data_IF_092596832326
#
_entry.id   IF_092596832326
#
_cell.length_a   1.000
_cell.length_b   1.000
_cell.length_c   1.000
_cell.angle_alpha   90.00
_cell.angle_beta   90.00
_cell.angle_gamma   90.00
#
_symmetry.space_group_name_H-M   'P 1'
#
loop_
_entity.id
_entity.type
_entity.pdbx_description
1 polymer ?
#
# COMPACT_ATOMS: atom_id res chain seq x y z
N UNK A 1 18.63 3.73 -2.06
CA UNK A 1 17.59 4.03 -0.86
C UNK A 1 16.34 3.71 -1.86
N UNK A 2 15.44 2.28 -1.45
CA UNK A 2 14.02 2.48 -2.64
C UNK A 2 13.06 3.12 -1.61
N UNK A 3 12.32 3.43 -2.77
CA UNK A 3 11.42 4.89 -2.47
C UNK A 3 9.87 4.59 -2.22
N UNK A 4 9.10 4.75 -1.78
CA UNK A 4 7.75 3.86 -1.02
C UNK A 4 6.86 5.82 -1.02
N UNK A 5 5.61 5.07 -1.93
CA UNK A 5 4.37 5.79 -1.78
C UNK A 5 3.62 5.61 -0.96
N UNK A 6 3.33 6.23 -0.13
CA UNK A 6 2.28 5.75 0.91
C UNK A 6 1.08 6.32 0.74
N UNK A 7 -0.33 5.66 0.89
CA UNK A 7 -1.28 6.08 0.35
C UNK A 7 -2.51 5.87 1.33
N UNK A 8 -3.03 6.85 1.68
CA UNK A 8 -4.21 6.77 2.62
C UNK A 8 -4.77 7.89 3.57
N UNK A 9 -6.04 8.20 3.53
CA UNK A 9 -6.58 9.20 3.66
C UNK A 9 -6.47 10.15 4.86
N UNK A 10 -6.11 9.28 5.85
CA UNK A 10 -6.48 9.49 7.52
C UNK A 10 -4.66 10.03 7.64
N UNK A 11 -4.71 11.33 7.47
CA UNK A 11 -3.40 12.30 7.99
C UNK A 11 -2.58 11.37 8.73
N UNK A 12 -2.96 11.57 9.90
CA UNK A 12 -2.08 10.64 10.87
C UNK A 12 -1.58 9.54 10.93
N UNK A 13 -2.57 8.62 10.36
CA UNK A 13 -1.60 7.35 10.27
C UNK A 13 -0.87 7.24 9.20
N UNK A 14 -1.05 8.04 7.86
CA UNK A 14 0.01 8.35 6.92
C UNK A 14 1.49 8.91 7.45
N UNK A 15 1.22 9.78 8.18
CA UNK A 15 2.34 10.26 8.65
C UNK A 15 2.82 9.23 9.46
N UNK A 16 2.49 8.66 10.41
CA UNK A 16 3.13 7.53 11.13
C UNK A 16 3.34 6.67 10.44
N UNK A 17 3.10 6.10 9.54
CA UNK A 17 3.48 5.01 8.42
C UNK A 17 4.52 5.60 7.67
N UNK A 18 4.84 6.72 7.40
CA UNK A 18 6.00 7.83 6.40
C UNK A 18 6.87 7.76 7.47
N UNK A 19 6.94 8.53 8.78
CA UNK A 19 7.67 8.09 9.72
C UNK A 19 8.59 7.54 10.61
N UNK A 20 7.98 5.83 10.06
CA UNK A 20 8.48 4.93 10.61
C UNK A 20 9.20 4.18 9.66
N UNK A 21 8.58 3.99 8.48
CA UNK A 21 9.40 4.11 6.96
C UNK A 21 10.77 4.59 6.81
N UNK A 22 10.75 6.33 7.27
CA UNK A 22 12.03 6.75 6.57
C UNK A 22 12.94 6.39 8.13
N UNK A 23 12.32 6.40 9.01
CA UNK A 23 13.29 6.04 10.42
C UNK A 23 14.34 4.88 10.04
N UNK A 24 13.37 4.12 9.09
CA UNK A 24 14.23 2.68 8.40
C UNK A 24 14.97 2.71 7.55
N UNK A 25 15.47 3.91 6.97
CA UNK A 25 15.88 4.12 5.54
C UNK A 25 15.39 4.35 4.42
N UNK A 26 14.04 4.30 4.03
CA UNK A 26 13.67 4.57 3.11
C UNK A 26 13.39 5.68 2.78
N UNK A 27 13.05 6.42 1.40
CA UNK A 27 12.69 7.40 0.90
C UNK A 27 11.08 7.04 0.95
N UNK A 28 10.18 7.96 0.80
CA UNK A 28 8.69 7.48 1.16
C UNK A 28 8.50 9.94 0.97
N UNK A 29 6.92 9.12 -0.07
CA UNK A 29 6.20 9.82 -0.95
C UNK A 29 4.54 9.71 0.29
N UNK A 30 3.98 10.81 -0.18
CA UNK A 30 2.73 10.65 0.54
C UNK A 30 1.61 10.99 -0.43
N UNK A 31 0.40 10.02 -0.43
CA UNK A 31 -0.75 10.29 -1.42
C UNK A 31 -2.14 10.13 -0.04
N UNK A 32 -2.90 10.89 -1.24
CA UNK A 32 -4.19 11.21 0.10
C UNK A 32 -5.16 10.34 -0.38
N UNK A 33 -5.18 9.52 -2.18
CA UNK A 33 -6.18 9.39 -2.56
C UNK A 33 -5.56 8.53 -3.66
N UNK A 34 -6.56 7.91 -3.95
CA UNK A 34 -6.11 7.05 -5.30
C UNK A 34 -5.86 7.97 -6.21
N UNK A 35 -6.32 9.12 -6.97
CA UNK A 35 -5.78 9.88 -8.11
C UNK A 35 -4.69 10.37 -7.66
N UNK A 36 -4.30 10.93 -6.88
CA UNK A 36 -3.26 11.55 -6.38
C UNK A 36 -1.93 10.56 -6.52
N UNK A 37 -2.05 8.92 -6.30
CA UNK A 37 -1.35 8.20 -5.95
C UNK A 37 -1.01 7.35 -7.88
N UNK A 38 -2.26 7.84 -8.13
CA UNK A 38 -1.75 6.91 -9.66
C UNK A 38 -0.86 8.47 -10.31
N UNK A 39 -1.23 9.86 -10.16
CA UNK A 39 -0.85 11.02 -10.73
C UNK A 39 0.68 10.94 -10.35
N UNK A 40 0.97 10.49 -8.99
CA UNK A 40 2.80 10.40 -8.28
C UNK A 40 3.42 9.47 -9.36
N UNK A 41 2.86 8.43 -8.72
CA UNK A 41 3.36 7.04 -9.92
C UNK A 41 3.72 7.42 -11.03
N UNK A 42 2.69 8.34 -12.02
CA UNK A 42 3.13 8.06 -13.33
C UNK A 42 4.03 9.09 -13.32
N UNK A 43 4.15 10.18 -12.63
CA UNK A 43 5.64 11.54 -12.73
C UNK A 43 7.10 10.95 -12.26
N UNK A 44 6.49 10.05 -10.81
CA UNK A 44 8.02 9.65 -10.91
C UNK A 44 7.29 8.22 -10.14
N UNK A 45 7.99 6.76 -10.90
CA UNK A 45 8.01 5.70 -10.14
C UNK A 45 8.51 5.07 -9.03
N UNK A 46 7.98 4.78 -8.19
CA UNK A 46 8.32 4.42 -7.03
C UNK A 46 8.39 2.72 -6.67
N UNK A 47 9.39 2.34 -5.89
CA UNK A 47 9.79 1.21 -5.57
C UNK A 47 9.01 -0.03 -5.25
N UNK A 48 7.78 0.80 -4.37
CA UNK A 48 7.00 0.23 -3.98
C UNK A 48 6.16 1.14 -3.56
N UNK A 49 4.55 0.79 -3.17
CA UNK A 49 3.18 1.63 -2.83
C UNK A 49 2.43 0.89 -1.88
N UNK A 50 1.87 1.54 -1.09
CA UNK A 50 1.37 1.13 0.41
C UNK A 50 0.40 1.81 0.14
N UNK A 51 -0.72 1.23 0.34
CA UNK A 51 -2.53 1.61 -0.72
C UNK A 51 -3.62 0.97 0.48
N UNK A 52 -3.91 1.67 1.47
CA UNK A 52 -4.89 1.31 2.30
C UNK A 52 -6.42 1.32 1.46
N UNK A 53 -6.80 0.06 1.39
CA UNK A 53 -8.43 0.33 1.15
C UNK A 53 -9.22 0.08 1.24
N UNK A 54 -9.11 0.65 3.23
CA UNK A 54 -10.07 0.93 3.79
C UNK A 54 -10.32 2.56 3.42
N UNK A 55 -10.70 3.15 2.45
CA UNK A 55 -10.80 4.40 2.22
C UNK A 55 -11.99 4.91 1.80
N UNK A 56 -12.82 5.57 2.06
CA UNK A 56 -14.30 5.89 1.56
C UNK A 56 -14.23 5.66 -0.58
N UNK A 57 -15.60 5.31 -0.52
CA UNK A 57 -15.80 4.89 -2.35
C UNK A 57 -14.87 3.94 -2.71
N UNK A 58 -14.53 2.93 -1.85
CA UNK A 58 -13.70 2.15 -2.88
C UNK A 58 -12.05 2.24 -3.58
N UNK A 59 -11.50 3.36 -3.38
CA UNK A 59 -10.73 3.75 -3.85
C UNK A 59 -9.20 3.74 -4.25
N UNK A 60 -8.92 3.18 -2.96
CA UNK A 60 -7.99 2.54 -2.86
C UNK A 60 -7.85 1.07 -3.59
N UNK A 61 -8.67 0.21 -3.71
CA UNK A 61 -8.71 -0.75 -4.44
C UNK A 61 -8.82 -0.70 -5.71
N UNK A 62 -9.62 0.48 -6.29
CA UNK A 62 -9.73 0.42 -8.10
C UNK A 62 -8.37 1.32 -8.07
N UNK A 63 -7.53 2.03 -7.81
CA UNK A 63 -6.64 2.04 -7.94
C UNK A 63 -5.20 1.37 -8.05
N UNK A 64 -5.53 0.49 -7.37
CA UNK A 64 -4.50 -0.84 -6.87
C UNK A 64 -4.87 -1.95 -8.42
N UNK A 65 -5.74 -1.75 -8.67
CA UNK A 65 -6.49 -2.41 -10.23
C UNK A 65 -5.31 -1.67 -11.46
N UNK A 66 -6.30 -0.13 -11.34
CA UNK A 66 -5.10 0.46 -12.49
C UNK A 66 -3.96 0.73 -12.88
N UNK A 67 -3.17 0.83 -11.54
CA UNK A 67 -1.63 0.14 -11.40
C UNK A 67 -1.50 -1.18 -11.83
N UNK A 68 -2.09 -1.71 -11.23
CA UNK A 68 -1.55 -3.43 -12.13
C UNK A 68 -1.56 -3.29 -13.38
N UNK A 69 -2.78 -2.56 -14.07
CA UNK A 69 -2.92 -2.57 -15.44
C UNK A 69 -2.39 -2.14 -16.14
N UNK A 70 -1.61 -0.40 -15.56
CA UNK A 70 -0.92 0.64 -16.35
C UNK A 70 0.57 -0.40 -16.83
N UNK A 71 0.91 -0.78 -15.02
CA UNK A 71 2.72 -1.30 -15.04
C UNK A 71 2.15 -2.32 -14.20
N UNK A 72 2.54 -2.90 -14.69
CA UNK A 72 2.43 -4.44 -14.70
C UNK A 72 3.64 -5.11 -13.12
N UNK A 73 4.39 -4.82 -13.21
CA UNK A 73 5.69 -4.76 -12.41
C UNK A 73 5.74 -4.22 -11.16
N UNK A 74 4.70 -3.35 -11.09
CA UNK A 74 4.69 -2.23 -9.82
C UNK A 74 4.10 -3.24 -8.64
N UNK A 75 5.10 -3.20 -7.40
CA UNK A 75 4.79 -3.34 -6.23
C UNK A 75 4.22 -3.16 -5.20
N UNK A 76 3.05 -3.36 -5.03
CA UNK A 76 2.30 -3.08 -3.89
C UNK A 76 1.73 -3.79 -2.79
N UNK A 77 1.92 -2.95 -1.82
CA UNK A 77 1.50 -3.64 -0.33
C UNK A 77 0.07 -2.82 -0.08
N UNK A 78 -1.10 -3.87 0.07
CA UNK A 78 -2.50 -3.08 0.42
C UNK A 78 -2.66 -3.24 1.55
N UNK A 79 -3.26 -2.59 2.44
CA UNK A 79 -3.68 -2.66 3.77
C UNK A 79 -5.03 -2.95 3.96
N UNK A 80 -5.34 -3.81 4.24
CA UNK A 80 -7.06 -4.09 4.68
C UNK A 80 -7.67 -4.69 5.61
N UNK A 81 -8.62 -4.17 5.91
CA UNK A 81 -9.58 -4.46 7.54
C UNK A 81 -10.35 -5.68 7.65
N UNK A 82 -10.26 -5.87 8.48
CA UNK A 82 -11.06 -6.87 9.12
C UNK A 82 -11.38 -8.44 9.15
N UNK A 83 -12.00 -7.98 10.63
CA UNK A 83 -12.84 -9.42 10.96
C UNK A 83 -14.26 -9.82 10.35
N UNK A 84 -14.82 -9.14 9.34
CA UNK A 84 -15.85 -9.22 8.66
C UNK A 84 -15.98 -9.91 7.43
N UNK A 85 -16.83 -10.70 6.85
CA UNK A 85 -16.85 -11.30 5.72
C UNK A 85 -16.63 -10.61 4.30
N UNK A 86 -16.82 -9.23 4.32
CA UNK A 86 -16.61 -8.54 3.12
C UNK A 86 -15.09 -8.50 3.71
N UNK A 87 -14.51 -7.84 4.11
CA UNK A 87 -13.00 -7.61 3.94
C UNK A 87 -12.34 -8.84 4.28
N UNK A 88 -12.86 -10.17 4.22
CA UNK A 88 -12.01 -11.29 4.19
C UNK A 88 -12.05 -11.87 2.70
N UNK A 89 -13.34 -11.85 1.85
CA UNK A 89 -13.53 -11.85 0.50
C UNK A 89 -12.66 -10.75 -0.08
N UNK A 90 -12.29 -9.44 0.10
CA UNK A 90 -11.26 -8.38 -0.65
C UNK A 90 -10.23 -8.83 -0.20
N UNK A 91 -9.69 -9.63 0.90
CA UNK A 91 -8.54 -9.88 0.97
C UNK A 91 -8.31 -11.21 0.30
N UNK A 92 -8.88 -12.09 -0.19
CA UNK A 92 -8.71 -13.22 -0.59
C UNK A 92 -8.25 -12.84 -2.04
N UNK A 93 -8.95 -11.64 -2.57
CA UNK A 93 -8.88 -11.65 -4.04
C UNK A 93 -7.98 -10.48 -4.36
N UNK A 94 -7.46 -9.56 -3.33
CA UNK A 94 -6.30 -8.97 -3.31
C UNK A 94 -4.91 -9.78 -3.14
N UNK A 95 -4.97 -10.68 -2.51
CA UNK A 95 -3.79 -11.45 -2.32
C UNK A 95 -3.68 -12.46 -3.35
N UNK A 96 -4.35 -12.95 -4.06
CA UNK A 96 -4.51 -13.39 -5.46
C UNK A 96 -3.85 -12.88 -6.96
N UNK A 97 -3.69 -11.41 -6.81
CA UNK A 97 -3.63 -10.48 -7.33
C UNK A 97 -2.50 -10.32 -7.08
N UNK A 98 -1.66 -10.18 -6.18
CA UNK A 98 -0.50 -9.42 -5.41
C UNK A 98 0.43 -9.99 -5.02
N UNK A 99 0.05 -11.62 -4.92
CA UNK A 99 1.25 -12.58 -3.94
C UNK A 99 1.08 -12.20 -2.56
N UNK A 100 2.42 -13.31 -1.84
CA UNK A 100 1.70 -13.80 -0.59
C UNK A 100 2.68 -12.34 0.19
N UNK A 101 3.05 -11.81 -0.13
CA UNK A 101 3.65 -10.32 0.74
C UNK A 101 2.76 -9.49 0.37
N UNK A 102 1.64 -9.16 -0.59
CA UNK A 102 1.16 -7.84 -1.19
C UNK A 102 0.09 -7.69 -0.20
N UNK A 103 -0.59 -8.12 1.17
CA UNK A 103 -1.68 -7.89 2.08
C UNK A 103 -0.83 -7.59 3.61
N UNK A 104 -1.20 -6.45 3.96
CA UNK A 104 -1.23 -6.16 5.66
C UNK A 104 -2.02 -5.87 6.02
N UNK A 105 -2.96 -7.01 7.39
CA UNK A 105 -4.25 -6.83 7.63
C UNK A 105 -4.21 -6.20 8.80
N UNK A 106 -4.97 -5.24 9.54
CA UNK A 106 -5.09 -4.08 10.49
C UNK A 106 -5.92 -4.86 11.33
N UNK A 107 -5.66 -4.50 12.50
CA UNK A 107 -4.07 -4.06 13.35
C UNK A 107 -3.34 -4.54 13.06
N UNK A 108 -2.30 -3.66 12.59
CA UNK A 108 -0.91 -4.57 12.85
C UNK A 108 -0.06 -3.44 13.23
N UNK A 109 1.34 -3.93 13.60
CA UNK A 109 2.31 -3.43 14.33
C UNK A 109 3.20 -2.67 12.72
N UNK A 110 3.80 -1.57 14.00
CA UNK A 110 5.19 -1.03 13.00
C UNK A 110 6.05 -1.95 12.83
N UNK A 111 6.45 -2.74 13.88
CA UNK A 111 7.61 -4.19 13.53
C UNK A 111 7.07 -5.23 11.83
N UNK A 112 5.74 -5.39 11.86
CA UNK A 112 4.65 -6.14 10.92
C UNK A 112 5.09 -5.50 9.67
N UNK A 113 4.79 -4.17 9.47
CA UNK A 113 4.91 -3.41 8.26
C UNK A 113 6.57 -3.74 7.55
N UNK A 114 7.51 -3.35 8.88
CA UNK A 114 8.55 -3.12 8.27
C UNK A 114 9.05 -4.14 7.69
N UNK A 115 8.85 -5.60 8.23
CA UNK A 115 8.75 -7.08 7.94
C UNK A 115 8.68 -7.16 6.35
N UNK A 116 7.18 -6.52 6.28
CA UNK A 116 6.10 -6.87 4.77
C UNK A 116 6.95 -5.94 4.07
N UNK A 117 7.24 -5.01 4.06
CA UNK A 117 8.32 -3.87 3.20
C UNK A 117 9.45 -4.74 2.53
N UNK A 118 10.02 -5.40 3.72
CA UNK A 118 11.08 -5.65 3.17
C UNK A 118 10.91 -7.36 2.90
N UNK A 119 10.35 -8.00 2.67
CA UNK A 119 10.18 -9.32 1.99
C UNK A 119 9.24 -8.65 0.35
N UNK A 120 8.60 -7.56 0.58
CA UNK A 120 8.29 -7.39 -1.03
C UNK A 120 8.88 -6.79 -1.80
N UNK A 121 10.45 -6.16 -0.88
CA UNK A 121 10.82 -5.44 -2.13
C UNK A 121 12.10 -6.47 -2.38
N UNK A 122 12.27 -7.52 -1.98
CA UNK A 122 13.12 -8.90 -2.11
C UNK A 122 12.45 -9.64 -3.34
N UNK A 123 11.41 -9.34 -3.28
CA UNK A 123 10.37 -10.30 -4.06
C UNK A 123 10.68 -10.24 -5.51
#
# INVERSE_FOLDING_TARGET
>A
MPSILVVDDENQIRRLVRETLEQAGYHVTEGRDGKEALQQYRLAPVDLVIMDILMPNQDGLETTVALRREFPDVKIIVITGGSDMIGALIFFDVAKMLGPHGTLQKPFEMKTLLETVQAELKA
#
